data_IF_723734788946
#
_entry.id   IF_723734788946
#
_cell.length_a   1.000
_cell.length_b   1.000
_cell.length_c   1.000
_cell.angle_alpha   90.00
_cell.angle_beta   90.00
_cell.angle_gamma   90.00
#
_symmetry.space_group_name_H-M   'P 1'
#
loop_
_entity.id
_entity.type
_entity.pdbx_description
1 polymer ?
#
# COMPACT_ATOMS: atom_id res chain seq x y z
N UNK A 1 6.69 32.14 -7.55
CA UNK A 1 7.85 30.71 -6.94
C UNK A 1 6.83 29.66 -7.11
N UNK A 2 8.01 28.99 -7.51
CA UNK A 2 6.96 27.85 -7.43
C UNK A 2 6.58 26.84 -6.03
N UNK A 3 5.44 26.14 -6.95
CA UNK A 3 5.21 25.26 -4.76
C UNK A 3 5.68 24.29 -4.89
N UNK A 4 6.75 23.47 -5.87
CA UNK A 4 7.18 22.50 -5.81
C UNK A 4 8.01 21.98 -4.57
N UNK A 5 8.20 22.89 -4.11
CA UNK A 5 9.00 23.11 -2.34
C UNK A 5 8.08 22.43 -1.23
N UNK A 6 6.94 22.71 -1.23
CA UNK A 6 5.76 23.01 -0.56
C UNK A 6 4.87 21.73 -0.42
N UNK A 7 4.21 22.25 -1.63
CA UNK A 7 3.00 20.74 -2.51
C UNK A 7 3.80 19.52 -2.82
N UNK A 8 3.19 18.22 -2.43
CA UNK A 8 3.15 17.42 -2.30
C UNK A 8 2.89 15.99 -3.13
N UNK A 9 1.50 16.98 -3.37
CA UNK A 9 1.01 15.72 -4.18
C UNK A 9 0.66 16.01 -5.67
N UNK A 10 0.74 15.39 -6.55
CA UNK A 10 1.16 15.65 -7.50
C UNK A 10 0.63 16.08 -8.58
N UNK A 11 -0.67 15.73 -8.56
CA UNK A 11 -1.85 16.35 -9.47
C UNK A 11 -2.28 17.50 -9.15
N UNK A 12 -1.70 18.33 -8.01
CA UNK A 12 -1.58 19.73 -7.85
C UNK A 12 -0.37 20.57 -8.66
N UNK A 13 0.59 20.29 -8.94
CA UNK A 13 1.35 20.47 -9.54
C UNK A 13 0.92 20.87 -10.87
N UNK A 14 1.59 22.48 -11.67
CA UNK A 14 1.31 23.06 -13.01
C UNK A 14 2.47 22.05 -13.69
N UNK A 15 2.71 21.59 -15.16
CA UNK A 15 3.52 20.94 -15.44
C UNK A 15 4.84 21.67 -15.39
N UNK A 16 5.08 23.24 -15.76
CA UNK A 16 6.34 23.69 -15.27
C UNK A 16 6.93 23.54 -13.96
N UNK A 17 5.67 23.67 -13.00
CA UNK A 17 6.48 23.28 -11.56
C UNK A 17 6.46 21.45 -11.28
N UNK A 18 5.85 20.45 -11.87
CA UNK A 18 6.94 19.61 -12.36
C UNK A 18 8.39 19.03 -12.60
N UNK A 19 8.60 19.93 -13.82
CA UNK A 19 10.21 20.17 -13.82
C UNK A 19 11.26 20.21 -12.58
N UNK A 20 10.64 21.52 -11.93
CA UNK A 20 10.89 22.16 -10.50
C UNK A 20 11.33 20.67 -9.72
N UNK A 21 10.24 19.97 -9.44
CA UNK A 21 10.21 19.03 -8.82
C UNK A 21 11.00 17.88 -9.01
N UNK A 22 11.20 17.49 -10.55
CA UNK A 22 12.43 16.24 -11.03
C UNK A 22 13.76 17.23 -10.46
N UNK A 23 14.52 18.39 -10.64
CA UNK A 23 15.45 18.72 -10.40
C UNK A 23 15.58 18.71 -9.01
N UNK A 24 14.41 18.43 -7.92
CA UNK A 24 14.41 18.17 -6.45
C UNK A 24 14.90 16.89 -6.46
N UNK A 25 14.49 16.04 -7.26
CA UNK A 25 14.97 14.52 -6.83
C UNK A 25 14.28 14.25 -6.20
N UNK A 26 12.65 14.70 -6.24
CA UNK A 26 11.49 14.14 -5.18
C UNK A 26 11.32 12.63 -5.59
N UNK A 27 10.95 11.62 -4.23
CA UNK A 27 10.24 10.49 -4.73
C UNK A 27 9.20 10.36 -4.82
N UNK A 28 8.86 9.24 -5.59
CA UNK A 28 7.33 9.33 -5.96
C UNK A 28 6.67 8.02 -5.28
N UNK A 29 5.51 8.50 -4.47
CA UNK A 29 4.74 7.13 -3.84
C UNK A 29 3.32 7.45 -4.45
N UNK A 30 3.10 6.24 -4.72
CA UNK A 30 1.98 5.66 -5.33
C UNK A 30 1.13 4.66 -4.44
N UNK A 31 -0.06 5.33 -3.99
CA UNK A 31 -0.48 4.64 -2.52
C UNK A 31 -1.63 3.46 -4.13
N UNK A 32 -1.64 2.17 -3.42
CA UNK A 32 -2.37 1.52 -3.67
C UNK A 32 -3.24 0.69 -2.81
N UNK A 33 -4.57 0.49 -2.89
CA UNK A 33 -5.86 -0.13 -2.50
C UNK A 33 -7.13 -0.66 -2.76
N UNK A 34 -8.06 -1.22 -2.07
CA UNK A 34 -9.09 -2.17 -2.92
C UNK A 34 -10.34 -1.61 -2.20
N UNK A 35 -11.55 -1.64 -3.78
CA UNK A 35 -12.85 -1.51 -2.88
C UNK A 35 -13.38 -2.67 -2.96
N UNK A 36 -13.47 -2.97 -1.32
CA UNK A 36 -14.35 -4.40 -1.38
C UNK A 36 -14.96 -4.10 0.50
N UNK A 37 -15.31 -5.33 0.35
CA UNK A 37 -16.22 -5.09 2.11
C UNK A 37 -15.35 -5.18 2.98
N UNK A 38 -15.58 -4.65 3.54
CA UNK A 38 -14.82 -4.63 5.58
C UNK A 38 -15.95 -4.83 6.96
N UNK A 39 -16.63 -5.88 6.87
CA UNK A 39 -17.60 -6.06 7.27
C UNK A 39 -18.92 -5.40 7.56
N UNK A 40 -19.68 -5.89 8.41
CA UNK A 40 -20.97 -4.33 8.06
C UNK A 40 -20.49 -2.76 8.88
N UNK A 41 -19.53 -3.23 9.97
CA UNK A 41 -18.95 -1.91 10.10
C UNK A 41 -18.63 -0.32 10.17
N UNK A 42 -17.53 -1.17 8.70
CA UNK A 42 -16.82 -0.50 7.73
C UNK A 42 -16.75 0.00 6.47
N UNK A 43 -17.31 1.03 5.87
CA UNK A 43 -17.21 1.45 4.61
C UNK A 43 -16.37 0.43 3.74
N UNK A 44 -16.75 0.88 2.19
CA UNK A 44 -15.54 -0.38 1.35
C UNK A 44 -14.60 0.13 0.79
N UNK A 45 -14.20 1.08 0.98
CA UNK A 45 -13.12 2.28 0.79
C UNK A 45 -11.71 1.79 1.72
N UNK A 46 -11.70 1.21 2.92
CA UNK A 46 -10.90 1.00 3.50
C UNK A 46 -9.62 0.85 3.32
N UNK A 47 -8.95 0.05 2.61
CA UNK A 47 -7.76 -0.25 2.26
C UNK A 47 -7.42 1.29 1.38
N UNK A 48 -8.10 1.74 0.45
CA UNK A 48 -7.44 3.07 -0.23
C UNK A 48 -7.51 3.86 0.59
N UNK A 49 -8.53 4.71 1.58
CA UNK A 49 -8.51 5.53 2.33
C UNK A 49 -7.39 5.49 3.51
N UNK A 50 -7.31 4.34 4.31
CA UNK A 50 -5.95 4.33 4.73
C UNK A 50 -4.96 4.33 4.53
N UNK A 51 -4.45 3.96 3.63
CA UNK A 51 -3.44 4.04 2.62
C UNK A 51 -3.38 5.38 1.92
N UNK A 52 -4.07 6.08 1.31
CA UNK A 52 -4.10 7.28 1.08
C UNK A 52 -3.71 8.06 2.19
N UNK A 53 -4.20 7.96 3.04
CA UNK A 53 -4.32 8.97 4.36
C UNK A 53 -2.78 9.16 4.54
N UNK A 54 -2.28 7.96 5.08
CA UNK A 54 -0.84 7.23 5.58
C UNK A 54 0.06 8.23 4.91
N UNK A 55 -0.01 8.14 3.16
CA UNK A 55 0.48 8.92 2.44
C UNK A 55 0.60 9.85 2.04
N UNK A 56 -0.80 10.54 2.31
CA UNK A 56 -1.05 12.03 2.59
C UNK A 56 -0.14 12.60 3.82
N UNK A 57 -0.06 11.77 4.85
CA UNK A 57 0.40 12.36 6.07
C UNK A 57 1.99 12.47 5.87
N UNK A 58 2.79 11.55 4.85
CA UNK A 58 3.85 11.30 4.71
C UNK A 58 4.05 12.65 4.19
N UNK A 59 3.80 12.73 2.75
CA UNK A 59 3.99 14.35 2.00
C UNK A 59 3.65 15.18 2.65
N UNK A 60 2.69 15.37 3.50
CA UNK A 60 2.61 16.90 4.38
C UNK A 60 4.34 16.98 5.04
N UNK A 61 4.42 16.34 6.20
CA UNK A 61 5.72 16.35 6.94
C UNK A 61 6.92 16.19 6.26
N UNK A 62 7.19 15.65 4.34
CA UNK A 62 8.42 16.37 3.97
C UNK A 62 8.19 16.45 2.76
N UNK A 63 7.05 17.19 2.60
CA UNK A 63 6.76 18.06 0.90
C UNK A 63 7.91 17.94 0.45
N UNK A 64 8.75 18.81 0.54
CA UNK A 64 10.07 19.15 -0.23
C UNK A 64 10.44 17.13 -1.11
N UNK A 65 10.67 16.59 -0.45
CA UNK A 65 10.79 15.38 -0.89
C UNK A 65 10.32 14.35 -1.46
N UNK A 66 9.26 14.34 -1.36
CA UNK A 66 8.09 13.44 -1.93
C UNK A 66 6.70 13.98 -2.68
N UNK A 67 6.47 13.39 -4.02
CA UNK A 67 4.91 13.78 -4.52
C UNK A 67 4.22 12.16 -3.71
N UNK A 68 2.84 12.71 -3.67
CA UNK A 68 2.35 11.14 -4.14
C UNK A 68 1.22 11.91 -5.08
N UNK A 69 1.24 10.43 -5.79
CA UNK A 69 0.01 10.16 -6.85
C UNK A 69 -1.58 10.35 -6.33
N UNK A 70 -2.60 10.28 -6.86
CA UNK A 70 -3.67 9.64 -6.36
C UNK A 70 -3.38 8.51 -6.72
N UNK A 71 -4.53 7.67 -5.45
CA UNK A 71 -4.54 6.23 -5.66
C UNK A 71 -4.55 5.42 -6.65
N UNK A 72 -4.57 3.94 -6.69
CA UNK A 72 -4.98 3.25 -7.37
C UNK A 72 -6.20 2.20 -6.41
N UNK A 73 -7.90 2.53 -6.75
CA UNK A 73 -8.62 2.27 -6.26
C UNK A 73 -9.19 0.80 -6.08
N UNK A 74 -8.61 0.52 -7.07
CA UNK A 74 -9.40 -1.00 -7.30
C UNK A 74 -8.31 -2.11 -7.62
N UNK A 75 -8.45 -3.11 -6.67
CA UNK A 75 -7.01 -4.15 -6.44
C UNK A 75 -7.72 -5.64 -7.08
N UNK A 76 -6.78 -6.72 -6.70
CA UNK A 76 -6.90 -8.00 -6.68
C UNK A 76 -8.04 -8.52 -6.16
N UNK A 77 -9.11 -8.82 -6.34
CA UNK A 77 -10.32 -8.61 -5.19
C UNK A 77 -11.46 -9.83 -5.35
N UNK A 78 -11.63 -10.63 -6.21
CA UNK A 78 -12.22 -11.80 -6.91
C UNK A 78 -12.63 -12.89 -5.44
N UNK A 79 -11.89 -12.69 -4.57
CA UNK A 79 -12.13 -13.53 -3.22
C UNK A 79 -13.15 -12.73 -2.00
N UNK A 80 -13.50 -11.85 -2.52
CA UNK A 80 -14.29 -11.10 -2.09
C UNK A 80 -15.64 -11.07 -2.98
N UNK A 81 -15.56 -11.51 -3.84
CA UNK A 81 -16.95 -10.75 -4.61
C UNK A 81 -17.78 -11.38 -4.49
N UNK A 82 -18.54 -11.99 -3.56
CA UNK A 82 -19.85 -12.66 -2.84
C UNK A 82 -20.31 -11.38 -1.81
N UNK A 83 -19.50 -10.75 -1.62
CA UNK A 83 -19.98 -9.74 -0.70
C UNK A 83 -20.45 -8.26 -1.51
N UNK A 84 -21.76 -7.46 -1.74
CA UNK A 84 -22.09 -6.79 -2.77
C UNK A 84 -21.17 -5.49 -2.55
N UNK A 85 -20.83 -4.59 -3.32
CA UNK A 85 -20.08 -3.56 -3.57
C UNK A 85 -18.46 -3.67 -3.87
N UNK A 86 -18.14 -5.02 -4.08
CA UNK A 86 -16.74 -5.58 -3.56
C UNK A 86 -16.19 -5.73 -5.74
N UNK A 87 -15.35 -4.52 -5.93
CA UNK A 87 -14.90 -4.54 -7.55
C UNK A 87 -13.62 -5.21 -7.98
N UNK A 88 -13.45 -6.34 -8.91
CA UNK A 88 -12.61 -6.63 -9.08
C UNK A 88 -11.41 -6.35 -9.79
N UNK A 89 -10.43 -6.50 -10.32
CA UNK A 89 -9.42 -6.29 -10.95
C UNK A 89 -8.82 -7.28 -11.71
N UNK A 90 -8.75 -8.23 -12.88
CA UNK A 90 -7.86 -9.27 -13.08
C UNK A 90 -6.32 -9.07 -12.41
N UNK A 91 -5.68 -9.79 -12.26
CA UNK A 91 -3.91 -9.72 -12.00
C UNK A 91 -3.36 -8.63 -13.20
N UNK A 92 -3.23 -9.07 -14.40
CA UNK A 92 -2.83 -8.37 -15.53
C UNK A 92 -3.11 -7.11 -16.07
N UNK A 93 -4.41 -7.13 -15.21
CA UNK A 93 -5.04 -5.63 -15.97
C UNK A 93 -3.67 -4.63 -15.02
N UNK A 94 -4.00 -5.10 -13.30
CA UNK A 94 -3.82 -4.40 -12.51
C UNK A 94 -2.63 -4.11 -12.99
N UNK A 95 -1.49 -5.12 -13.07
CA UNK A 95 -0.07 -4.95 -13.28
C UNK A 95 0.46 -4.29 -14.09
N UNK A 96 -0.35 -3.94 -15.28
CA UNK A 96 -0.15 -3.25 -16.33
C UNK A 96 -1.09 -2.13 -16.44
N UNK A 97 -1.63 -1.91 -15.55
CA UNK A 97 -1.81 -0.39 -15.12
C UNK A 97 -0.82 0.26 -13.87
N UNK A 98 -0.45 -0.12 -13.07
CA UNK A 98 0.23 0.36 -12.54
C UNK A 98 2.01 0.19 -13.08
N UNK A 99 2.23 -0.52 -13.98
CA UNK A 99 3.05 -0.27 -14.71
C UNK A 99 3.88 0.95 -15.35
N UNK A 100 2.12 1.16 -16.07
CA UNK A 100 1.88 1.93 -17.31
C UNK A 100 2.58 3.68 -16.04
N UNK A 101 1.98 3.72 -15.07
CA UNK A 101 1.81 4.49 -14.57
C UNK A 101 3.18 5.07 -13.79
N UNK A 102 4.12 3.85 -13.01
CA UNK A 102 5.51 4.03 -12.70
C UNK A 102 6.44 4.11 -13.69
N UNK A 103 5.94 3.89 -15.19
CA UNK A 103 6.98 3.80 -16.71
C UNK A 103 6.60 5.29 -17.14
N UNK A 104 6.08 5.75 -16.77
CA UNK A 104 5.46 7.14 -17.23
C UNK A 104 6.09 8.35 -16.09
N UNK A 105 5.99 8.10 -14.97
CA UNK A 105 6.47 9.22 -13.74
C UNK A 105 8.51 8.93 -14.04
N UNK A 106 8.62 7.50 -14.48
CA UNK A 106 9.78 7.50 -14.75
C UNK A 106 10.72 8.33 -16.54
N UNK A 107 9.93 8.14 -17.20
CA UNK A 107 10.05 8.64 -18.63
C UNK A 107 10.43 10.08 -18.48
N UNK A 108 9.10 10.97 -17.26
CA UNK A 108 9.83 12.49 -16.75
C UNK A 108 10.78 12.91 -16.18
N UNK A 109 11.64 11.70 -15.69
CA UNK A 109 13.02 11.86 -14.99
C UNK A 109 12.68 11.50 -13.25
N UNK A 110 11.69 11.11 -13.15
CA UNK A 110 11.50 10.93 -11.58
C UNK A 110 12.40 9.44 -11.30
N UNK A 111 13.60 9.64 -10.33
CA UNK A 111 14.49 8.36 -10.48
C UNK A 111 14.20 7.14 -9.38
N UNK A 112 13.28 7.44 -8.28
CA UNK A 112 13.01 7.37 -7.53
C UNK A 112 11.43 6.92 -7.46
N UNK A 113 10.46 5.44 -7.52
CA UNK A 113 9.28 5.56 -7.18
C UNK A 113 9.07 4.42 -5.87
N UNK A 114 8.10 4.35 -5.04
CA UNK A 114 7.71 3.87 -4.09
C UNK A 114 6.36 3.44 -4.30
N UNK A 115 6.11 2.60 -4.08
CA UNK A 115 4.55 1.43 -4.21
C UNK A 115 3.87 1.47 -2.96
N UNK A 116 3.57 1.93 -2.16
CA UNK A 116 2.88 1.69 -1.02
C UNK A 116 1.27 1.16 -1.27
N UNK A 117 1.05 0.04 -0.67
CA UNK A 117 -0.09 -1.07 -0.43
C UNK A 117 -1.19 -0.93 0.62
N UNK A 118 -1.94 -0.58 0.44
CA UNK A 118 -3.25 -0.62 1.51
C UNK A 118 -3.49 -2.33 1.87
N UNK A 119 -3.90 -2.74 0.70
CA UNK A 119 -4.60 -4.42 0.42
C UNK A 119 -3.92 -5.47 0.48
N UNK A 120 -4.08 -6.49 1.02
CA UNK A 120 -3.16 -7.71 1.46
C UNK A 120 -3.00 -8.50 -0.31
N UNK A 121 -4.46 -8.52 -0.90
CA UNK A 121 -4.33 -9.16 -2.03
C UNK A 121 -3.17 -8.58 -3.37
N UNK A 122 -3.24 -7.62 -2.79
CA UNK A 122 -2.35 -6.79 -4.03
C UNK A 122 -0.77 -6.99 -3.83
N UNK A 123 -0.56 -7.36 -2.81
CA UNK A 123 1.37 -7.27 -2.62
C UNK A 123 1.86 -7.96 -3.41
N UNK A 124 1.70 -9.05 -3.67
CA UNK A 124 2.69 -9.76 -4.82
C UNK A 124 2.47 -9.28 -6.48
N UNK A 125 1.19 -8.92 -6.72
CA UNK A 125 0.98 -7.77 -7.78
C UNK A 125 2.29 -6.40 -7.66
N UNK A 126 2.07 -5.46 -6.47
CA UNK A 126 3.11 -4.55 -6.51
C UNK A 126 4.33 -4.77 -6.55
N UNK A 127 4.88 -5.92 -6.06
CA UNK A 127 6.45 -6.22 -6.67
C UNK A 127 6.78 -6.81 -7.79
N UNK A 128 5.49 -7.31 -8.60
CA UNK A 128 6.07 -7.49 -9.61
C UNK A 128 6.00 -6.03 -10.57
N UNK A 129 5.13 -5.54 -10.35
CA UNK A 129 5.50 -3.55 -10.97
C UNK A 129 6.29 -3.66 -11.02
N UNK A 130 6.90 -3.34 -9.28
CA UNK A 130 8.77 -2.94 -9.02
C UNK A 130 9.18 -3.36 -10.20
N UNK A 131 9.30 -4.74 -9.96
CA UNK A 131 10.29 -5.65 -10.87
C UNK A 131 10.22 -5.39 -12.53
N UNK A 132 9.58 -5.25 -12.80
CA UNK A 132 8.90 -4.80 -14.14
C UNK A 132 9.78 -3.23 -14.03
N UNK A 133 9.12 -2.32 -13.53
CA UNK A 133 9.68 -0.89 -13.64
C UNK A 133 11.17 -0.66 -13.53
N UNK A 134 11.79 -1.46 -13.34
CA UNK A 134 13.42 -1.52 -13.11
C UNK A 134 13.66 -2.41 -14.33
N UNK A 135 12.83 -3.22 -14.84
CA UNK A 135 13.70 -4.03 -16.13
C UNK A 135 13.38 -2.95 -17.57
N UNK A 136 12.36 -1.89 -16.74
CA UNK A 136 11.86 -1.63 -18.69
C UNK A 136 12.35 -0.13 -18.21
N UNK A 137 13.08 0.60 -17.30
CA UNK A 137 13.24 1.65 -17.25
C UNK A 137 14.54 2.18 -16.08
N UNK A 138 15.22 3.45 -16.49
CA UNK A 138 16.28 3.56 -15.61
C UNK A 138 16.04 3.86 -13.93
N UNK A 139 14.74 3.99 -13.56
CA UNK A 139 14.27 4.30 -12.01
C UNK A 139 14.26 2.84 -11.49
N UNK A 140 15.34 3.12 -10.17
CA UNK A 140 14.40 2.47 -9.12
C UNK A 140 12.72 2.08 -8.39
N UNK A 141 12.47 1.41 -8.58
CA UNK A 141 11.12 1.26 -7.95
C UNK A 141 11.13 0.29 -6.84
N UNK A 142 10.32 0.27 -5.71
CA UNK A 142 10.43 -0.23 -4.37
C UNK A 142 8.86 -0.72 -4.09
N UNK A 143 8.60 -1.82 -3.51
CA UNK A 143 7.21 -1.97 -2.96
C UNK A 143 7.46 -2.50 -1.40
N UNK A 144 5.90 -1.60 -0.79
CA UNK A 144 5.53 -2.65 0.28
C UNK A 144 4.15 -2.06 0.92
N UNK A 145 4.00 -2.38 2.47
CA UNK A 145 2.45 -2.53 2.51
C UNK A 145 2.99 -1.33 3.91
N UNK A 146 2.21 -0.37 3.82
CA UNK A 146 2.08 0.68 5.39
C UNK A 146 1.73 -0.26 6.32
N UNK A 147 1.54 -0.87 6.89
CA UNK A 147 1.36 -1.52 7.77
C UNK A 147 2.59 -2.34 8.29
N UNK A 148 3.23 -2.55 8.08
CA UNK A 148 4.49 -3.50 8.21
C UNK A 148 5.17 -2.67 9.55
N UNK A 149 5.11 -0.85 9.11
CA UNK A 149 5.61 -0.05 10.07
C UNK A 149 4.90 0.11 11.25
N UNK A 150 3.61 -0.41 11.57
CA UNK A 150 2.88 0.01 12.92
C UNK A 150 3.22 -0.88 13.72
N UNK A 151 3.23 -2.47 13.12
CA UNK A 151 3.02 -3.75 13.70
C UNK A 151 4.00 -3.47 14.81
N UNK A 152 5.23 -2.83 15.20
CA UNK A 152 5.87 -3.22 16.35
C UNK A 152 4.84 -2.36 17.59
N UNK A 153 4.45 -1.56 17.23
CA UNK A 153 3.71 -0.43 18.28
C UNK A 153 2.37 -1.22 18.38
N UNK A 154 1.69 -1.63 17.14
CA UNK A 154 0.74 -2.35 17.70
C UNK A 154 0.25 -3.32 17.91
N UNK A 155 1.35 -4.60 18.43
CA UNK A 155 1.91 -5.47 19.27
C UNK A 155 1.41 -5.26 20.75
N UNK A 156 2.30 -3.88 20.62
CA UNK A 156 1.68 -3.94 22.56
C UNK A 156 0.94 -2.86 22.59
N UNK A 157 -0.12 -3.27 21.86
CA UNK A 157 -1.66 -1.98 22.48
C UNK A 157 -2.99 -3.47 22.26
N UNK A 158 -2.22 -4.23 21.04
CA UNK A 158 -3.18 -5.10 19.92
C UNK A 158 -4.14 -6.02 21.16
N UNK A 159 -5.51 -6.19 21.64
CA UNK A 159 -6.50 -7.02 22.25
C UNK A 159 -6.88 -8.49 21.79
N UNK A 160 -6.53 -8.13 20.46
CA UNK A 160 -7.29 -9.23 19.13
C UNK A 160 -5.97 -10.14 19.04
N UNK A 161 -6.09 -11.75 18.95
CA UNK A 161 -5.01 -12.57 18.54
C UNK A 161 -4.73 -12.65 16.76
N UNK A 162 -6.06 -12.21 16.18
CA UNK A 162 -5.83 -12.44 14.66
C UNK A 162 -5.82 -11.39 14.13
N UNK A 163 -4.92 -10.99 13.30
CA UNK A 163 -4.98 -9.72 12.46
C UNK A 163 -4.79 -10.46 11.09
N UNK A 164 -6.16 -9.59 10.27
CA UNK A 164 -6.22 -10.14 8.91
C UNK A 164 -7.15 -8.98 7.92
N UNK A 165 -8.41 -8.98 8.71
CA UNK A 165 -9.01 -8.23 7.63
C UNK A 165 -10.38 -7.56 8.26
N UNK A 166 -10.54 -6.55 7.91
CA UNK A 166 -11.71 -5.45 9.21
C UNK A 166 -11.87 -5.80 10.52
N UNK A 167 -10.77 -6.01 10.92
CA UNK A 167 -10.15 -6.59 12.60
C UNK A 167 -10.12 -5.03 13.13
N UNK A 168 -9.29 -5.59 14.38
CA UNK A 168 -8.80 -4.35 15.60
C UNK A 168 -8.49 -3.24 14.61
N UNK A 169 -7.35 -3.43 13.87
CA UNK A 169 -6.16 -2.88 13.23
C UNK A 169 -7.15 -1.77 12.76
N UNK A 170 -7.44 -2.31 11.30
CA UNK A 170 -7.96 -1.31 10.56
C UNK A 170 -9.60 -0.54 10.92
N UNK A 171 -9.99 -1.29 11.95
CA UNK A 171 -10.94 -0.79 12.34
C UNK A 171 -10.89 0.84 13.64
N UNK A 172 -9.34 0.49 14.39
CA UNK A 172 -8.82 1.22 15.09
C UNK A 172 -7.90 2.54 14.11
N UNK A 173 -7.65 2.72 12.66
CA UNK A 173 -7.24 3.39 12.20
C UNK A 173 -8.29 4.06 11.68
N UNK A 174 -9.29 3.74 11.27
CA UNK A 174 -11.04 4.23 10.37
C UNK A 174 -11.58 4.83 11.86
N UNK A 175 -11.97 4.97 12.39
CA UNK A 175 -12.08 5.43 14.02
C UNK A 175 -11.41 6.36 14.12
N UNK A 176 -9.85 6.52 14.34
CA UNK A 176 -8.81 7.45 14.06
C UNK A 176 -8.86 8.69 13.08
N UNK A 177 -9.67 8.27 12.10
CA UNK A 177 -9.47 9.43 10.42
C UNK A 177 -10.87 9.75 10.23
N UNK A 178 -11.71 8.63 10.39
CA UNK A 178 -12.98 9.48 10.05
C UNK A 178 -14.60 8.62 10.75
N UNK A 179 -14.00 8.37 12.54
CA UNK A 179 -14.95 7.98 13.09
C UNK A 179 -16.28 7.51 13.08
N UNK A 180 -16.53 9.16 12.37
CA UNK A 180 -17.85 9.20 11.88
C UNK A 180 -18.87 8.31 11.12
N UNK A 181 -17.84 7.76 10.35
CA UNK A 181 -18.47 6.43 9.43
C UNK A 181 -18.63 5.30 10.18
N UNK A 182 -17.45 5.14 11.19
CA UNK A 182 -18.15 3.49 11.37
C UNK A 182 -19.08 2.92 11.84
N UNK A 183 -19.61 1.89 12.05
CA UNK A 183 -20.95 1.99 12.87
C UNK A 183 -20.52 0.39 13.93
N UNK A 184 -19.75 1.52 14.96
CA UNK A 184 -19.23 0.00 15.52
C UNK A 184 -20.36 -0.64 16.26
N UNK A 185 -21.85 -0.69 16.26
CA UNK A 185 -22.75 -1.48 16.93
C UNK A 185 -22.60 -2.80 15.83
N UNK A 186 -22.22 -2.73 15.08
CA UNK A 186 -21.88 -3.95 13.88
C UNK A 186 -20.50 -4.58 14.04
N UNK A 187 -19.92 -4.21 14.63
CA UNK A 187 -18.64 -5.05 14.37
C UNK A 187 -19.02 -6.40 15.27
N UNK A 188 -17.64 -7.02 14.94
CA UNK A 188 -17.97 -8.16 15.72
C UNK A 188 -16.82 -8.77 15.43
N UNK A 189 -16.56 -10.30 16.00
CA UNK A 189 -15.79 -11.02 16.19
C UNK A 189 -15.59 -11.71 15.51
N UNK A 190 -14.92 -12.47 14.40
CA UNK A 190 -15.38 -13.96 13.57
C UNK A 190 -13.53 -14.33 13.30
N UNK A 191 -13.04 -15.63 13.79
CA UNK A 191 -12.30 -16.00 13.63
C UNK A 191 -12.04 -17.63 13.61
N UNK A 192 -12.70 -18.07 12.25
CA UNK A 192 -12.90 -19.57 12.51
C UNK A 192 -12.16 -20.18 12.08
N UNK A 193 -10.63 -19.96 11.38
CA UNK A 193 -9.94 -20.95 10.80
C UNK A 193 -8.67 -20.29 10.77
N UNK A 194 -7.62 -20.89 11.92
CA UNK A 194 -6.22 -21.42 11.62
C UNK A 194 -5.40 -22.48 12.25
N UNK A 195 -4.71 -22.74 11.12
CA UNK A 195 -3.91 -23.91 11.86
C UNK A 195 -2.37 -23.31 12.06
N UNK A 196 -1.62 -24.60 12.62
CA UNK A 196 -0.24 -24.36 12.69
C UNK A 196 0.64 -23.65 11.78
N UNK A 197 0.67 -24.46 9.92
CA UNK A 197 0.84 -24.11 9.03
C UNK A 197 0.05 -22.98 8.14
N UNK A 198 -0.58 -22.71 8.62
CA UNK A 198 -1.99 -21.85 7.67
C UNK A 198 -2.06 -21.13 8.60
N UNK A 199 -1.93 -19.75 8.26
CA UNK A 199 -2.16 -18.94 8.74
C UNK A 199 -2.94 -17.84 8.09
N UNK A 200 -3.71 -17.36 8.11
CA UNK A 200 -4.32 -15.45 7.34
C UNK A 200 -4.02 -14.87 8.20
N UNK A 201 -3.23 -15.28 9.72
CA UNK A 201 -2.43 -13.63 10.40
C UNK A 201 -1.55 -13.36 9.65
N UNK A 202 -1.69 -11.77 9.33
CA UNK A 202 -0.95 -11.05 8.90
C UNK A 202 0.86 -10.63 9.30
N UNK A 203 0.64 -11.28 10.86
CA UNK A 203 1.75 -10.85 11.33
C UNK A 203 2.47 -12.24 11.96
N UNK A 204 2.06 -13.23 10.89
CA UNK A 204 2.89 -14.57 10.86
C UNK A 204 3.92 -14.70 9.84
N UNK A 205 5.03 -15.10 9.80
CA UNK A 205 5.93 -15.40 8.34
C UNK A 205 4.93 -16.41 8.40
N UNK A 206 4.01 -16.79 7.10
CA UNK A 206 3.36 -18.10 6.21
C UNK A 206 4.48 -19.29 5.96
N UNK A 207 4.42 -20.12 6.28
CA UNK A 207 5.16 -21.34 6.14
C UNK A 207 4.20 -21.68 4.52
N UNK A 208 2.91 -21.58 4.45
CA UNK A 208 1.99 -21.54 3.43
C UNK A 208 0.45 -20.44 3.15
N UNK A 209 0.89 -19.99 2.22
CA UNK A 209 -0.14 -19.01 1.79
C UNK A 209 -1.36 -19.90 1.13
N UNK A 210 -2.42 -19.27 1.90
CA UNK A 210 -4.07 -19.78 1.71
C UNK A 210 -4.82 -18.45 1.36
N UNK A 211 -5.58 -19.02 -0.11
CA UNK A 211 -6.15 -18.18 -0.85
C UNK A 211 -7.76 -19.29 -0.84
N UNK A 212 -8.48 -18.43 -0.79
CA UNK A 212 -10.06 -19.07 -1.09
C UNK A 212 -10.86 -17.62 -1.24
N UNK A 213 -12.02 -18.65 -1.92
CA UNK A 213 -13.38 -17.29 -1.54
C UNK A 213 -13.70 -16.98 -0.01
N UNK A 214 -13.95 -15.80 0.15
CA UNK A 214 -14.07 -15.28 1.75
C UNK A 214 -15.48 -15.69 2.20
N UNK A 215 -16.26 -16.04 1.31
CA UNK A 215 -18.10 -16.57 1.51
C UNK A 215 -18.00 -17.53 2.22
N UNK A 216 -16.61 -18.18 2.10
CA UNK A 216 -16.72 -20.28 2.50
C UNK A 216 -16.10 -20.00 3.93
N UNK A 217 -15.69 -18.65 4.74
CA UNK A 217 -15.42 -18.30 5.85
C UNK A 217 -15.75 -17.58 6.86
N UNK A 218 -16.21 -16.60 6.51
CA UNK A 218 -16.69 -15.93 7.26
C UNK A 218 -18.24 -15.33 6.41
N UNK A 219 -19.04 -15.31 7.27
CA UNK A 219 -20.41 -14.65 6.80
C UNK A 219 -21.21 -13.13 7.41
N UNK A 220 -19.68 -12.39 7.69
CA UNK A 220 -19.81 -11.48 8.10
C UNK A 220 -19.07 -10.39 7.39
N UNK A 221 -18.06 -11.00 6.79
CA UNK A 221 -16.96 -10.70 6.00
C UNK A 221 -15.64 -10.03 7.00
N UNK A 222 -15.74 -9.60 8.00
CA UNK A 222 -14.53 -9.65 9.09
C UNK A 222 -13.56 -11.41 9.57
N UNK A 223 -12.55 -11.10 9.79
CA UNK A 223 -11.33 -12.15 10.22
C UNK A 223 -10.68 -11.58 10.93
N UNK A 224 -10.75 -11.26 12.37
CA UNK A 224 -10.55 -10.83 12.83
C UNK A 224 -11.36 -10.04 14.72
N UNK A 225 -11.15 -9.73 15.51
CA UNK A 225 -11.97 -9.56 16.05
C UNK A 225 -11.96 -7.50 16.39
N UNK A 226 -13.28 -6.72 15.27
CA UNK A 226 -13.34 -5.58 15.10
C UNK A 226 -13.98 -4.96 16.40
N UNK A 227 -14.39 -5.56 17.75
CA UNK A 227 -14.88 -5.04 18.59
C UNK A 227 -14.00 -4.55 19.53
N UNK A 228 -12.22 -4.72 19.45
CA UNK A 228 -11.26 -4.53 20.03
C UNK A 228 -11.47 -3.02 19.10
N UNK A 229 -11.46 -2.08 18.19
CA UNK A 229 -11.14 -1.16 17.52
C UNK A 229 -11.17 -0.48 18.07
N UNK A 230 -10.11 0.98 18.70
CA UNK A 230 -10.29 1.91 19.46
C UNK A 230 -9.61 3.23 18.42
N UNK A 231 -10.21 4.64 18.52
CA UNK A 231 -9.86 5.91 18.44
C UNK A 231 -8.25 6.30 18.40
N UNK A 232 -8.32 5.88 19.89
CA UNK A 232 -6.40 6.05 20.66
C UNK A 232 -5.91 4.96 20.10
N UNK A 233 -6.12 3.22 19.88
CA UNK A 233 -4.98 2.36 19.16
C UNK A 233 -4.64 3.24 17.95
N UNK A 234 -6.46 3.56 16.82
CA UNK A 234 -5.57 4.10 15.75
C UNK A 234 -4.76 5.47 15.51
N UNK A 235 -4.83 6.18 16.53
CA UNK A 235 -4.02 7.90 16.72
C UNK A 235 -2.59 6.62 16.79
N UNK A 236 -2.22 6.26 17.43
CA UNK A 236 -1.02 5.10 17.94
C UNK A 236 0.15 4.85 17.13
N UNK A 237 -1.13 4.03 16.00
CA UNK A 237 -0.35 3.07 14.58
C UNK A 237 -0.64 3.85 13.87
N UNK A 238 -1.25 5.46 13.44
CA UNK A 238 -1.15 5.83 12.45
C UNK A 238 -0.06 6.23 12.34
N UNK A 239 0.25 7.24 13.54
CA UNK A 239 1.79 7.63 13.57
C UNK A 239 2.91 7.23 13.37
N UNK A 240 2.92 5.58 14.05
CA UNK A 240 3.95 4.47 13.71
C UNK A 240 4.21 4.37 11.89
N UNK A 241 3.07 4.35 11.78
CA UNK A 241 3.00 3.75 10.10
C UNK A 241 3.66 5.09 9.30
N UNK A 242 2.95 6.56 9.80
CA UNK A 242 3.43 7.63 8.80
C UNK A 242 5.22 7.91 9.42
N UNK A 243 5.57 7.50 10.28
CA UNK A 243 6.80 7.78 10.80
C UNK A 243 7.64 7.08 10.33
N UNK A 244 7.80 5.34 10.34
CA UNK A 244 8.42 4.49 9.63
C UNK A 244 8.54 4.65 8.06
N UNK A 245 7.29 5.22 7.32
CA UNK A 245 7.49 5.60 5.76
C UNK A 245 8.34 6.78 5.79
N UNK A 246 8.21 8.16 6.69
CA UNK A 246 9.54 8.96 6.51
C UNK A 246 10.36 8.52 6.72
N UNK A 247 10.82 8.02 7.88
CA UNK A 247 12.32 6.86 7.48
C UNK A 247 12.74 6.12 6.76
N UNK A 248 11.87 5.32 6.09
CA UNK A 248 11.76 4.64 4.67
C UNK A 248 12.46 6.14 3.55
N UNK A 249 11.57 6.53 3.31
CA UNK A 249 11.76 8.00 2.02
C UNK A 249 12.64 8.25 2.15
N UNK A 250 13.56 8.61 3.83
CA UNK A 250 14.94 9.53 3.90
C UNK A 250 16.00 8.76 3.44
N UNK A 251 15.69 7.10 3.47
CA UNK A 251 16.51 6.10 3.08
C UNK A 251 16.61 5.96 2.19
N UNK A 252 15.57 5.50 1.20
CA UNK A 252 15.81 5.50 -0.20
C UNK A 252 15.96 7.12 -0.81
N UNK A 253 15.69 7.87 -0.84
CA UNK A 253 16.20 8.93 -0.94
C UNK A 253 17.93 9.10 -0.69
N UNK A 254 18.29 8.70 -0.09
CA UNK A 254 20.21 8.76 -0.02
C UNK A 254 20.68 7.15 -0.91
N UNK A 255 19.73 6.31 -1.15
CA UNK A 255 20.58 5.20 -1.66
C UNK A 255 20.80 5.18 -3.25
N UNK A 256 22.26 5.05 -3.10
CA UNK A 256 22.64 5.59 -4.72
C UNK A 256 22.16 4.53 -5.77
N UNK A 257 21.76 5.35 -7.00
CA UNK A 257 21.92 4.96 -8.43
C UNK A 257 23.13 4.25 -9.53
N UNK A 258 23.78 2.99 -8.76
CA UNK A 258 24.65 3.05 -9.95
C UNK A 258 24.43 2.15 -11.52
N UNK A 259 25.53 2.98 -12.46
CA UNK A 259 25.19 2.29 -13.15
C UNK A 259 25.55 0.78 -13.44
N UNK A 260 24.61 0.31 -14.43
CA UNK A 260 24.34 -1.66 -14.35
C UNK A 260 25.82 -1.66 -15.36
N UNK A 261 26.55 -2.31 -14.87
CA UNK A 261 27.76 -3.06 -15.53
C UNK A 261 27.28 -4.51 -15.80
N UNK A 262 27.76 -5.02 -16.92
CA UNK A 262 27.40 -6.10 -17.63
C UNK A 262 29.05 -6.82 -17.64
N UNK A 263 28.57 -8.07 -17.33
CA UNK A 263 30.06 -8.83 -16.35
C UNK A 263 30.41 -9.83 -17.42
N UNK A 264 30.05 -9.81 -18.64
CA UNK A 264 29.99 -10.79 -19.80
C UNK A 264 31.14 -10.74 -20.34
N UNK A 265 32.19 -11.69 -20.63
CA UNK A 265 33.80 -11.74 -20.76
C UNK A 265 33.66 -11.37 -22.44
N UNK A 266 32.96 -11.68 -23.15
CA UNK A 266 32.68 -11.54 -24.57
C UNK A 266 31.61 -10.48 -24.99
N UNK A 267 31.51 -9.44 -26.48
CA UNK A 267 30.18 -8.65 -26.75
C UNK A 267 28.53 -9.84 -26.73
N UNK A 268 27.62 -9.37 -26.27
CA UNK A 268 26.37 -9.90 -26.86
C UNK A 268 26.33 -9.73 -28.18
N UNK A 269 25.96 -11.38 -28.64
CA UNK A 269 25.91 -10.50 -30.08
C UNK A 269 24.44 -10.61 -30.68
N UNK A 270 23.22 -10.95 -29.71
CA UNK A 270 21.74 -10.95 -29.89
C UNK A 270 21.49 -9.90 -28.81
N UNK A 271 20.61 -8.71 -28.73
CA UNK A 271 19.92 -8.60 -28.38
C UNK A 271 18.32 -9.64 -28.14
N UNK A 272 18.36 -10.05 -27.16
CA UNK A 272 16.64 -10.55 -26.84
C UNK A 272 15.65 -9.27 -26.61
N UNK A 273 14.79 -9.40 -26.95
CA UNK A 273 13.89 -8.12 -26.63
C UNK A 273 12.96 -8.94 -25.53
N UNK A 274 12.84 -8.77 -24.72
CA UNK A 274 12.09 -9.70 -23.49
C UNK A 274 10.84 -9.54 -23.38
#
# INVERSE_FOLDING_TARGET
MSNAATEYRYNRLTWPEMNDAIGMQKLIILPTGSTEQHGHHLPIDVDVFLCESVCHEVGRRIPDKVLVLPPISYGLNRHHIDFPGTIHIEPDVFINFGLNITKSVAYHGFQKILIVNGHGSNAPLIDLIARKTVLETESLCFATTYFWFLMEEFNKIRESNVIAHADEFETSLYLHLAGDRVQMEKAVEDNDRMGKYVSSDSTMNYFVRFNDYWGRWTKTGVHGDATKGTAEKGKIIFEAAVNGLVNLVNELRAWPIDKRADMHTHPIQSQIQW
#
